data_IF_760758134940
#
_entry.id   IF_760758134940
#
_cell.length_a   1.000
_cell.length_b   1.000
_cell.length_c   1.000
_cell.angle_alpha   90.00
_cell.angle_beta   90.00
_cell.angle_gamma   90.00
#
_symmetry.space_group_name_H-M   'P 1'
#
loop_
_entity.id
_entity.type
_entity.pdbx_description
1 polymer ?
#
# COMPACT_ATOMS: atom_id res chain seq x y z
N UNK A 1 18.57 33.59 -0.10
CA UNK A 1 19.65 32.87 -0.77
C UNK A 1 18.91 31.76 -2.37
N UNK A 2 19.14 33.05 -3.21
CA UNK A 2 18.82 32.18 -4.49
C UNK A 2 19.76 30.68 -4.52
N UNK A 3 19.24 29.27 -4.94
CA UNK A 3 20.85 28.32 -5.34
C UNK A 3 20.12 27.82 -6.70
N UNK A 4 21.29 27.65 -7.27
CA UNK A 4 21.32 26.84 -8.75
C UNK A 4 20.16 25.61 -8.52
N UNK A 5 19.68 24.88 -10.22
CA UNK A 5 18.97 24.25 -10.36
C UNK A 5 19.26 22.84 -9.97
N UNK A 6 21.06 22.76 -10.39
CA UNK A 6 21.76 21.36 -9.87
C UNK A 6 22.30 21.73 -8.66
N UNK A 7 22.02 22.29 -7.80
CA UNK A 7 22.06 22.38 -6.05
C UNK A 7 20.59 22.25 -5.62
N UNK A 8 19.41 22.92 -6.28
CA UNK A 8 18.64 22.48 -6.05
C UNK A 8 17.55 21.02 -5.47
N UNK A 9 18.34 20.16 -7.06
CA UNK A 9 18.51 18.87 -7.13
C UNK A 9 18.91 17.84 -6.54
N UNK A 10 20.03 18.81 -6.00
CA UNK A 10 20.89 17.67 -5.07
C UNK A 10 20.68 17.82 -3.66
N UNK A 11 19.71 18.71 -3.22
CA UNK A 11 19.40 18.82 -1.82
C UNK A 11 17.90 18.07 -1.67
N UNK A 12 17.17 18.02 -2.80
CA UNK A 12 15.65 17.17 -3.09
C UNK A 12 16.65 15.71 -3.26
N UNK A 13 17.13 15.51 -4.09
CA UNK A 13 18.14 13.90 -4.13
C UNK A 13 18.35 13.43 -2.41
N UNK A 14 19.08 14.40 -1.97
CA UNK A 14 19.62 13.93 -0.60
C UNK A 14 18.39 13.92 0.56
N UNK A 15 17.33 14.57 0.14
CA UNK A 15 15.91 14.55 0.96
C UNK A 15 15.16 13.14 1.04
N UNK A 16 15.78 12.41 -0.13
CA UNK A 16 14.68 11.14 -0.40
C UNK A 16 14.50 10.03 0.61
N UNK A 17 15.78 9.46 1.10
CA UNK A 17 15.66 8.55 2.02
C UNK A 17 15.21 8.71 3.69
N UNK A 18 15.74 10.59 3.96
CA UNK A 18 14.47 10.15 5.19
C UNK A 18 13.13 10.92 4.88
N UNK A 19 12.72 11.12 3.91
CA UNK A 19 11.54 11.44 3.71
C UNK A 19 10.50 10.02 3.79
N UNK A 20 11.05 8.94 2.84
CA UNK A 20 10.69 7.64 3.10
C UNK A 20 10.81 6.87 4.43
N UNK A 21 11.72 7.18 5.06
CA UNK A 21 11.76 6.75 6.35
C UNK A 21 10.95 7.59 7.44
N UNK A 22 10.60 8.55 7.28
CA UNK A 22 9.48 9.15 8.22
C UNK A 22 8.43 8.79 7.64
N UNK A 23 8.39 8.28 6.89
CA UNK A 23 6.43 7.94 5.87
C UNK A 23 6.36 6.52 6.59
N UNK A 24 7.32 5.77 6.51
CA UNK A 24 7.15 4.64 6.98
C UNK A 24 7.24 4.71 8.57
N UNK A 25 8.06 5.18 9.21
CA UNK A 25 7.99 5.45 10.87
C UNK A 25 6.47 5.94 11.10
N UNK A 26 5.97 6.93 10.55
CA UNK A 26 4.32 7.15 10.47
C UNK A 26 3.30 6.27 10.38
N UNK A 27 3.71 5.09 9.73
CA UNK A 27 2.74 4.01 9.54
C UNK A 27 2.89 3.02 10.31
N UNK A 28 4.14 2.96 11.57
CA UNK A 28 4.10 2.20 12.83
C UNK A 28 4.67 2.62 13.76
N UNK A 29 3.85 4.35 14.17
CA UNK A 29 3.90 5.25 15.10
C UNK A 29 2.64 4.25 16.21
N UNK A 30 1.50 3.80 15.43
CA UNK A 30 0.54 3.68 16.80
C UNK A 30 0.99 1.84 16.80
N UNK A 31 0.10 2.02 18.26
CA UNK A 31 -0.15 0.78 19.30
C UNK A 31 -0.76 -0.46 17.76
N UNK A 32 -0.13 -1.67 18.10
CA UNK A 32 -1.05 -2.12 16.92
C UNK A 32 -0.44 -1.96 15.19
N UNK A 33 -0.58 -3.29 14.36
CA UNK A 33 -0.67 -3.32 13.15
C UNK A 33 -1.11 -2.55 12.46
N UNK A 34 -0.56 -1.92 11.61
CA UNK A 34 -1.30 -1.21 10.16
C UNK A 34 -2.07 -2.30 9.63
N UNK A 35 -2.91 -1.56 8.39
CA UNK A 35 -3.59 -2.74 7.36
C UNK A 35 -3.68 -1.94 6.40
N UNK A 36 -3.99 -3.27 5.43
CA UNK A 36 -4.13 -2.51 3.93
C UNK A 36 -5.83 -3.37 3.23
N UNK A 37 -6.34 -2.50 3.06
CA UNK A 37 -7.98 -3.10 2.71
C UNK A 37 -8.31 -2.55 1.29
N UNK A 38 -8.66 -3.95 0.17
CA UNK A 38 -8.82 -3.38 -0.50
C UNK A 38 -10.12 -3.34 -1.34
N UNK A 39 -10.00 -2.68 -2.74
CA UNK A 39 -11.25 -2.44 -2.65
C UNK A 39 -11.68 -2.43 -4.91
N UNK A 40 -13.15 -2.71 -4.90
CA UNK A 40 -13.23 -2.62 -6.20
C UNK A 40 -12.90 -1.31 -7.30
N UNK A 41 -12.75 -0.98 -8.03
CA UNK A 41 -13.07 0.38 -8.94
C UNK A 41 -14.73 0.78 -8.60
N UNK A 42 -14.29 2.17 -8.75
CA UNK A 42 -13.30 3.43 -9.42
C UNK A 42 -12.54 3.42 -8.09
N UNK A 43 -11.12 3.94 -8.06
CA UNK A 43 -10.56 4.24 -6.52
C UNK A 43 -10.70 6.24 -6.80
N UNK A 44 -11.30 6.83 -5.30
CA UNK A 44 -12.09 7.73 -5.25
C UNK A 44 -10.51 8.68 -5.67
N UNK A 45 -10.81 9.90 -5.33
CA UNK A 45 -9.64 10.81 -4.99
C UNK A 45 -9.15 10.80 -3.34
N UNK A 46 -7.53 10.94 -3.27
CA UNK A 46 -6.96 11.10 -2.37
C UNK A 46 -7.74 11.37 -1.62
N UNK A 47 -7.72 9.82 -0.06
CA UNK A 47 -8.32 10.19 1.43
C UNK A 47 -9.82 10.44 1.49
N UNK A 48 -11.05 10.32 0.17
CA UNK A 48 -12.09 10.15 0.08
C UNK A 48 -12.58 8.99 0.23
N UNK A 49 -14.01 8.52 0.86
CA UNK A 49 -14.71 7.43 1.35
C UNK A 49 -14.52 6.80 0.07
N UNK A 50 -14.10 5.09 0.52
CA UNK A 50 -14.31 4.01 -0.87
C UNK A 50 -15.97 4.43 -0.91
N UNK A 51 -16.64 4.08 -2.33
CA UNK A 51 -17.55 3.92 -2.43
C UNK A 51 -18.12 2.41 -2.79
N UNK A 52 -17.30 1.32 -2.57
CA UNK A 52 -17.70 0.12 -2.08
C UNK A 52 -17.43 -0.08 -1.02
N UNK A 53 -17.98 -1.75 -0.77
CA UNK A 53 -17.46 -2.02 0.41
C UNK A 53 -16.09 -3.07 0.52
N UNK A 54 -15.18 -2.68 1.32
CA UNK A 54 -14.14 -3.80 1.83
C UNK A 54 -14.64 -5.25 1.02
N UNK A 55 -13.11 -5.62 0.46
CA UNK A 55 -13.34 -6.90 -0.17
C UNK A 55 -12.15 -8.24 0.65
N UNK A 56 -11.48 -7.68 1.64
CA UNK A 56 -10.46 -7.71 2.28
C UNK A 56 -9.92 -7.07 2.82
N UNK A 57 -9.83 -7.15 4.18
CA UNK A 57 -8.07 -6.49 4.79
C UNK A 57 -7.25 -6.98 5.54
N UNK A 58 -5.69 -7.05 5.25
CA UNK A 58 -4.76 -7.83 5.42
C UNK A 58 -3.73 -6.65 6.68
N UNK A 59 -3.79 -7.52 7.52
CA UNK A 59 -2.72 -6.79 8.56
C UNK A 59 -1.21 -7.00 7.89
N UNK A 60 -0.29 -5.95 8.53
CA UNK A 60 1.05 -5.32 8.34
C UNK A 60 1.81 -6.39 9.23
N UNK A 61 2.86 -6.63 9.07
CA UNK A 61 4.02 -6.98 10.06
C UNK A 61 4.15 -5.42 11.21
N UNK A 62 4.89 -5.94 11.67
CA UNK A 62 5.53 -5.21 12.53
C UNK A 62 7.03 -4.86 12.86
N UNK A 63 8.27 -4.36 12.76
CA UNK A 63 7.55 -2.95 11.21
C UNK A 63 7.12 -3.51 9.83
N UNK A 64 6.24 -2.53 9.79
CA UNK A 64 5.53 -2.72 8.32
C UNK A 64 6.38 -3.40 6.82
N UNK A 65 7.86 -2.66 7.17
CA UNK A 65 8.54 -3.13 6.12
C UNK A 65 9.53 -2.57 6.20
N UNK A 66 10.85 -2.36 5.17
CA UNK A 66 12.12 -1.80 5.04
C UNK A 66 12.12 -0.59 4.30
N UNK A 67 13.13 0.01 4.46
CA UNK A 67 13.71 0.90 2.67
C UNK A 67 14.61 0.31 2.44
N UNK A 68 14.61 0.39 0.75
CA UNK A 68 15.51 0.07 -0.10
C UNK A 68 16.71 1.28 -0.16
N UNK A 69 17.44 1.79 0.34
CA UNK A 69 17.98 3.30 0.09
C UNK A 69 18.88 2.79 -1.43
N UNK A 70 19.10 1.95 -2.31
CA UNK A 70 19.72 1.68 -3.34
C UNK A 70 18.91 2.36 -4.69
N UNK A 71 17.00 1.80 -4.32
CA UNK A 71 15.90 2.16 -5.22
C UNK A 71 15.32 3.03 -5.12
N UNK A 72 15.59 3.70 -3.42
CA UNK A 72 14.64 5.09 -2.75
C UNK A 72 13.45 4.40 -2.66
N UNK A 73 12.70 3.57 -2.57
CA UNK A 73 11.67 2.55 -2.53
C UNK A 73 10.86 2.23 -0.78
N UNK A 74 9.80 2.06 -0.05
CA UNK A 74 9.14 1.25 0.78
C UNK A 74 8.96 -0.06 0.09
N UNK A 75 9.67 -0.68 0.61
CA UNK A 75 9.43 -2.36 0.52
C UNK A 75 8.86 -2.57 2.06
N UNK A 76 7.26 -3.29 1.48
CA UNK A 76 6.91 -3.44 3.10
C UNK A 76 7.18 -5.55 3.18
N UNK A 77 6.64 -5.92 4.23
CA UNK A 77 7.32 -7.43 4.49
C UNK A 77 6.35 -7.89 4.03
N UNK A 78 6.37 -9.46 3.33
CA UNK A 78 5.84 -9.90 2.02
C UNK A 78 6.53 -11.22 2.94
N UNK A 79 5.62 -12.32 2.50
CA UNK A 79 4.11 -12.79 1.68
C UNK A 79 3.55 -12.41 3.37
N UNK A 80 1.89 -11.27 3.10
CA UNK A 80 1.36 -11.68 4.29
C UNK A 80 -0.18 -11.89 3.71
N UNK A 81 -1.26 -12.39 4.02
CA UNK A 81 -2.68 -12.77 3.32
C UNK A 81 -3.56 -12.39 4.29
N UNK A 82 -5.09 -12.01 4.09
CA UNK A 82 -5.92 -11.99 4.90
C UNK A 82 -7.46 -13.05 4.01
N UNK A 83 -8.31 -13.35 4.91
CA UNK A 83 -9.54 -13.46 3.79
C UNK A 83 -10.16 -13.42 3.47
N UNK A 84 -11.01 -13.59 2.32
CA UNK A 84 -11.82 -12.48 1.91
C UNK A 84 -13.14 -13.07 2.14
N UNK A 85 -13.87 -11.69 2.36
CA UNK A 85 -15.41 -11.91 2.93
C UNK A 85 -16.12 -10.89 2.13
N UNK A 86 -15.48 -9.74 1.40
CA UNK A 86 -16.47 -8.56 0.98
C UNK A 86 -16.67 -8.78 -0.61
N UNK A 87 -16.14 -9.88 -1.52
CA UNK A 87 -16.30 -10.09 -2.54
C UNK A 87 -17.78 -10.37 -3.18
N UNK A 88 -18.31 -10.57 -4.39
CA UNK A 88 -19.53 -11.19 -4.69
C UNK A 88 -19.40 -12.76 -4.58
N UNK A 89 -20.19 -13.38 -3.79
CA UNK A 89 -20.44 -14.73 -3.71
C UNK A 89 -20.66 -15.81 -4.84
N UNK A 90 -21.28 -15.16 -5.98
CA UNK A 90 -21.24 -15.68 -7.02
C UNK A 90 -20.14 -15.65 -8.20
N UNK A 91 -19.22 -14.87 -8.41
CA UNK A 91 -18.76 -14.44 -9.48
C UNK A 91 -17.08 -13.77 -8.98
N UNK A 92 -17.56 -13.56 -7.69
CA UNK A 92 -16.18 -13.28 -7.07
C UNK A 92 -16.05 -11.73 -7.02
N UNK A 93 -15.43 -10.89 -7.12
CA UNK A 93 -15.00 -9.32 -7.09
C UNK A 93 -13.47 -9.08 -7.54
N UNK A 94 -13.39 -8.33 -8.99
CA UNK A 94 -11.57 -8.23 -9.16
C UNK A 94 -11.49 -6.69 -8.07
N UNK A 95 -10.02 -6.81 -7.70
CA UNK A 95 -9.82 -5.53 -7.16
C UNK A 95 -9.20 -4.75 -7.64
N UNK A 96 -9.21 -3.40 -7.61
CA UNK A 96 -8.22 -2.33 -8.47
C UNK A 96 -7.79 -1.62 -8.10
N UNK A 97 -7.83 -1.21 -6.39
CA UNK A 97 -6.80 -0.54 -5.37
C UNK A 97 -7.05 -0.71 -4.11
N UNK A 98 -6.13 -0.17 -3.30
CA UNK A 98 -6.03 -0.58 -1.92
C UNK A 98 -5.80 0.58 -1.15
N UNK A 99 -6.32 0.79 0.11
CA UNK A 99 -5.87 1.78 1.20
C UNK A 99 -5.09 1.39 2.56
N UNK A 100 -4.16 2.01 2.76
CA UNK A 100 -3.46 1.42 3.48
C UNK A 100 -3.52 2.85 4.58
N UNK A 101 -4.33 2.12 6.08
CA UNK A 101 -4.48 2.38 7.05
C UNK A 101 -3.18 2.13 8.46
N UNK A 102 -2.98 3.21 9.30
CA UNK A 102 -2.18 3.10 10.44
C UNK A 102 -2.90 1.95 11.89
N UNK A 103 -2.09 1.39 12.56
CA UNK A 103 -2.62 0.89 13.38
C UNK A 103 -3.54 1.76 14.19
N UNK A 104 -3.72 2.72 14.57
CA UNK A 104 -5.35 3.37 14.77
C UNK A 104 -6.35 3.77 13.66
N UNK A 105 -5.99 3.22 12.62
CA UNK A 105 -7.20 3.76 11.50
C UNK A 105 -6.46 5.31 10.77
N UNK A 106 -6.16 5.60 10.59
CA UNK A 106 -5.78 7.07 10.27
C UNK A 106 -5.08 6.73 8.81
N UNK A 107 -5.69 6.95 8.21
CA UNK A 107 -4.86 7.21 6.99
C UNK A 107 -3.27 7.71 6.05
N UNK A 108 -2.76 6.68 5.40
CA UNK A 108 -1.51 6.20 4.96
C UNK A 108 -1.34 6.97 3.37
N UNK A 109 -2.07 5.82 3.06
CA UNK A 109 -2.14 6.32 1.12
C UNK A 109 -2.95 5.37 0.60
N UNK A 110 -3.36 5.77 -0.41
CA UNK A 110 -3.88 5.35 -1.61
C UNK A 110 -2.92 4.36 -2.69
N UNK A 111 -2.94 3.04 -3.00
CA UNK A 111 -2.32 2.58 -3.90
C UNK A 111 -3.00 1.73 -5.02
N UNK A 112 -2.34 1.36 -6.35
CA UNK A 112 -2.89 0.73 -7.30
C UNK A 112 -2.98 -0.82 -7.25
N UNK A 113 -3.43 -1.26 -7.32
CA UNK A 113 -3.34 -3.34 -7.29
C UNK A 113 -2.89 -3.89 -8.58
N UNK A 114 -2.31 -4.64 -8.68
CA UNK A 114 -2.71 -5.71 -10.36
C UNK A 114 -2.08 -7.29 -9.61
N UNK A 115 -2.18 -8.12 -10.57
CA UNK A 115 -1.56 -8.98 -9.99
C UNK A 115 0.31 -9.21 -10.23
N UNK A 116 1.18 -10.18 -10.56
CA UNK A 116 2.24 -10.34 -10.45
C UNK A 116 2.89 -10.19 -11.41
N UNK A 117 2.01 -9.76 -12.63
CA UNK A 117 2.84 -9.64 -13.43
C UNK A 117 2.33 -8.23 -14.44
N UNK A 118 1.20 -7.31 -13.40
CA UNK A 118 1.12 -5.81 -13.88
C UNK A 118 1.71 -4.72 -12.95
N UNK A 119 1.42 -4.10 -13.04
CA UNK A 119 2.57 -2.35 -12.79
C UNK A 119 1.85 -1.88 -11.59
N UNK A 120 1.00 -2.53 -10.65
CA UNK A 120 0.60 -2.14 -9.75
C UNK A 120 1.72 -1.41 -8.67
N UNK A 121 1.86 -1.01 -7.60
CA UNK A 121 2.20 -0.75 -6.59
C UNK A 121 2.18 -2.12 -5.39
N UNK A 122 1.15 -2.67 -5.48
CA UNK A 122 0.74 -3.77 -4.63
C UNK A 122 0.52 -4.59 -5.78
N UNK A 123 1.11 -5.72 -5.26
CA UNK A 123 0.58 -7.11 -6.05
C UNK A 123 0.24 -8.14 -5.51
N UNK A 124 -0.93 -8.98 -5.83
CA UNK A 124 -1.34 -9.93 -5.65
C UNK A 124 -1.34 -11.23 -6.34
N UNK A 125 -1.10 -12.60 -5.84
CA UNK A 125 -1.14 -13.56 -6.95
C UNK A 125 -2.64 -13.36 -7.46
N UNK A 126 -3.66 -12.92 -7.54
CA UNK A 126 -4.99 -12.77 -8.36
C UNK A 126 -5.91 -12.06 -7.60
N UNK A 127 -5.56 -10.95 -8.77
CA UNK A 127 -7.15 -9.85 -8.79
C UNK A 127 -8.46 -10.06 -8.01
N UNK A 128 -8.76 -11.19 -8.99
CA UNK A 128 -10.03 -11.99 -9.01
C UNK A 128 -10.12 -12.42 -7.22
N UNK A 129 -10.92 -12.11 -6.76
CA UNK A 129 -11.01 -12.52 -5.00
C UNK A 129 -12.22 -13.23 -4.82
N UNK A 130 -11.86 -14.15 -4.53
CA UNK A 130 -13.43 -14.87 -4.09
C UNK A 130 -13.57 -15.20 -3.00
N UNK A 131 -15.16 -14.94 -2.07
CA UNK A 131 -15.15 -15.62 -0.57
C UNK A 131 -14.82 -16.16 -0.24
N UNK A 132 -14.04 -16.70 0.92
CA UNK A 132 -13.76 -17.91 2.15
C UNK A 132 -12.29 -17.94 1.42
N UNK A 133 -11.65 -17.91 0.06
CA UNK A 133 -10.21 -17.64 0.07
C UNK A 133 -9.42 -16.73 0.53
N UNK A 134 -7.90 -16.73 0.31
CA UNK A 134 -7.16 -15.64 0.98
C UNK A 134 -6.52 -15.04 0.08
N UNK A 135 -6.62 -13.51 0.21
CA UNK A 135 -6.09 -12.60 -0.58
C UNK A 135 -3.92 -12.78 -0.28
N UNK A 136 -3.16 -13.06 -0.60
CA UNK A 136 -1.97 -13.63 -0.95
C UNK A 136 -1.37 -11.76 -2.01
N UNK A 137 -0.97 -11.44 -0.87
CA UNK A 137 0.13 -10.14 -1.10
C UNK A 137 1.82 -10.40 -1.24
N UNK A 138 1.91 -10.52 -2.73
CA UNK A 138 2.99 -11.03 -2.91
C UNK A 138 4.22 -9.56 -3.01
N UNK A 139 3.90 -8.54 -3.23
CA UNK A 139 4.89 -7.05 -3.61
C UNK A 139 3.88 -6.00 -3.23
N UNK A 140 4.64 -5.53 -2.87
CA UNK A 140 4.34 -3.81 -1.92
C UNK A 140 5.67 -2.48 -1.92
N UNK A 141 5.69 -2.25 -3.20
CA UNK A 141 6.79 -1.20 -3.58
C UNK A 141 6.36 0.46 -3.42
N UNK A 142 7.12 0.94 -2.81
CA UNK A 142 6.43 2.78 -2.87
C UNK A 142 7.38 3.42 -3.59
N UNK A 143 7.70 3.93 -4.39
CA UNK A 143 8.65 5.02 -4.69
C UNK A 143 8.75 6.50 -4.49
N UNK A 144 9.54 7.15 -3.56
CA UNK A 144 9.70 8.19 -2.93
C UNK A 144 10.07 9.49 -3.94
#
# INVERSE_FOLDING_TARGET
>A
MDISTAHAAARAEAARVPALQASLARLDAAPGPASITFYAAPRPDPGEPPAGAALVAIALQQPAGAINEAARTIELAVPIEGQITGADPDDGTDTAWARITDGAGEWWGDCSVSDASGEGEIKLISTLLRNGAFARLVSAVFAG
#
